data_IF_693551911933
#
_entry.id   IF_693551911933
#
_cell.length_a   1.000
_cell.length_b   1.000
_cell.length_c   1.000
_cell.angle_alpha   90.00
_cell.angle_beta   90.00
_cell.angle_gamma   90.00
#
_symmetry.space_group_name_H-M   'P 1'
#
loop_
_entity.id
_entity.type
_entity.pdbx_description
1 polymer ?
#
# COMPACT_ATOMS: atom_id res chain seq x y z
N UNK A 1 -16.27 -5.63 -2.55
CA UNK A 1 -15.10 -5.82 -3.52
C UNK A 1 -13.90 -6.39 -2.80
N UNK A 2 -13.57 -7.59 -3.15
CA UNK A 2 -12.42 -8.10 -2.60
C UNK A 2 -11.20 -7.30 -2.82
N UNK A 3 -10.36 -5.98 -1.62
CA UNK A 3 -9.44 -5.64 -2.44
C UNK A 3 -8.11 -6.09 -2.93
N UNK A 4 -7.78 -5.83 -4.50
CA UNK A 4 -6.83 -6.48 -5.12
C UNK A 4 -5.86 -5.55 -5.21
N UNK A 5 -4.27 -5.94 -4.91
CA UNK A 5 -3.37 -4.83 -5.01
C UNK A 5 -2.99 -5.06 -6.51
N UNK A 6 -2.84 -3.78 -6.37
CA UNK A 6 -2.31 -2.85 -7.97
C UNK A 6 -0.62 -3.74 -8.39
N UNK A 7 -0.75 -3.24 -9.60
CA UNK A 7 0.75 -3.86 -9.87
C UNK A 7 1.88 -2.97 -8.90
N UNK A 8 1.41 -1.79 -9.18
CA UNK A 8 2.07 -0.89 -8.99
C UNK A 8 2.63 -1.23 -6.79
N UNK A 9 1.74 -1.37 -6.56
CA UNK A 9 1.38 -1.52 -5.11
C UNK A 9 1.88 -2.82 -4.46
N UNK A 10 1.89 -3.66 -5.66
CA UNK A 10 2.88 -5.04 -5.41
C UNK A 10 4.33 -4.80 -5.98
N UNK A 11 4.74 -3.93 -6.40
CA UNK A 11 6.25 -3.72 -6.87
C UNK A 11 6.60 -3.40 -6.00
N UNK A 12 6.37 -2.70 -4.60
CA UNK A 12 6.56 -1.90 -3.73
C UNK A 12 6.80 -2.60 -2.18
N UNK A 13 5.76 -3.59 -2.62
CA UNK A 13 6.26 -5.07 -1.55
C UNK A 13 7.00 -5.51 -2.13
N UNK A 14 7.49 -6.25 -3.08
CA UNK A 14 8.62 -7.11 -4.13
C UNK A 14 10.07 -5.99 -3.38
N UNK A 15 9.86 -4.77 -3.09
CA UNK A 15 10.77 -3.50 -3.45
C UNK A 15 11.21 -3.87 -1.70
N UNK A 16 10.35 -3.63 -1.00
CA UNK A 16 10.39 -3.77 0.21
C UNK A 16 11.56 -5.53 0.89
N UNK A 17 10.38 -6.44 0.23
CA UNK A 17 11.08 -7.38 0.57
C UNK A 17 12.28 -7.49 -0.34
N UNK A 18 13.07 -7.23 -1.29
CA UNK A 18 14.46 -7.45 -1.74
C UNK A 18 15.05 -6.78 -0.25
N UNK A 19 14.60 -5.44 0.04
CA UNK A 19 15.67 -4.54 1.37
C UNK A 19 15.47 -4.95 2.81
N UNK A 20 14.92 -6.63 2.57
CA UNK A 20 14.98 -6.86 4.16
C UNK A 20 14.06 -5.80 5.54
N UNK A 21 12.80 -5.29 4.92
CA UNK A 21 11.92 -3.85 5.30
C UNK A 21 10.49 -4.19 5.23
N UNK A 22 10.49 -5.50 5.49
CA UNK A 22 8.93 -6.14 5.20
C UNK A 22 8.50 -6.28 6.49
N UNK A 23 9.39 -7.10 7.61
CA UNK A 23 8.93 -6.75 8.87
C UNK A 23 8.70 -5.04 9.67
N UNK A 24 9.69 -4.01 9.30
CA UNK A 24 9.42 -2.67 9.89
C UNK A 24 8.24 -1.88 9.12
N UNK A 25 7.65 -2.33 7.71
CA UNK A 25 6.58 -1.78 7.21
C UNK A 25 5.39 -2.61 7.71
N UNK A 26 5.01 -3.62 8.22
CA UNK A 26 4.12 -4.08 8.58
C UNK A 26 4.03 -3.99 10.06
N UNK A 27 5.19 -2.97 10.91
CA UNK A 27 5.27 -2.90 11.89
C UNK A 27 4.41 -1.19 11.74
N UNK A 28 4.87 -0.70 10.80
CA UNK A 28 4.38 0.49 10.24
C UNK A 28 3.10 0.52 10.23
N UNK A 29 2.94 -0.39 9.44
CA UNK A 29 1.40 -0.13 8.86
C UNK A 29 -0.05 -0.82 9.99
N UNK A 30 0.68 -1.41 10.76
CA UNK A 30 -0.06 -2.23 11.93
C UNK A 30 0.01 -0.98 12.83
N UNK A 31 1.00 -0.18 13.40
CA UNK A 31 0.62 1.05 14.01
C UNK A 31 0.09 2.39 13.38
N UNK A 32 -0.15 2.49 12.07
CA UNK A 32 -1.11 3.36 11.33
C UNK A 32 -2.45 2.95 10.49
N UNK A 33 -2.58 1.83 11.12
CA UNK A 33 -3.90 1.24 10.72
C UNK A 33 -5.01 2.30 11.03
N UNK A 34 -5.37 2.81 11.73
CA UNK A 34 -6.56 4.05 11.75
C UNK A 34 -6.23 5.01 11.25
N UNK A 35 -5.17 5.24 10.46
CA UNK A 35 -4.89 6.56 9.53
C UNK A 35 -5.25 6.05 7.81
N UNK A 36 -4.52 5.07 7.98
CA UNK A 36 -4.78 4.33 6.39
C UNK A 36 -6.13 5.13 5.66
N UNK A 37 -7.13 4.82 6.18
CA UNK A 37 -8.42 5.78 5.17
C UNK A 37 -7.97 7.25 5.07
N UNK A 38 -7.89 8.19 6.22
CA UNK A 38 -7.57 9.38 6.05
C UNK A 38 -5.89 9.62 5.25
N UNK A 39 -5.05 8.75 4.71
CA UNK A 39 -3.99 8.58 4.18
C UNK A 39 -4.48 8.38 3.12
N UNK A 40 -5.30 7.35 2.29
CA UNK A 40 -6.36 7.12 1.04
C UNK A 40 -7.10 8.64 0.66
N UNK A 41 -7.78 9.47 1.56
CA UNK A 41 -8.25 10.12 1.01
C UNK A 41 -7.55 11.34 0.70
N UNK A 42 -5.94 11.44 1.47
CA UNK A 42 -5.21 12.68 1.13
C UNK A 42 -4.78 12.77 0.17
N UNK A 43 -4.34 10.99 -0.36
CA UNK A 43 -3.76 10.70 -1.70
C UNK A 43 -4.84 10.73 -2.65
N UNK A 44 -6.01 10.77 -2.11
CA UNK A 44 -7.23 10.78 -3.88
C UNK A 44 -6.61 12.26 -4.04
N UNK A 45 -7.08 13.13 -3.01
CA UNK A 45 -7.01 14.79 -3.55
C UNK A 45 -5.33 15.36 -4.11
N UNK A 46 -4.22 14.48 -3.77
CA UNK A 46 -3.06 14.53 -4.19
C UNK A 46 -2.96 14.09 -5.58
N UNK A 47 -3.65 13.10 -6.17
CA UNK A 47 -3.63 11.99 -7.03
C UNK A 47 -3.50 13.06 -8.89
N UNK A 48 -4.78 13.83 -8.52
CA UNK A 48 -4.88 14.75 -9.83
C UNK A 48 -3.92 15.25 -10.34
N UNK A 49 -2.93 16.00 -9.16
CA UNK A 49 -1.85 16.80 -9.36
C UNK A 49 -0.59 16.07 -10.02
N UNK A 50 -0.51 14.61 -9.27
CA UNK A 50 0.55 13.88 -9.29
C UNK A 50 0.52 13.45 -10.75
N UNK A 51 -0.66 12.55 -11.27
CA UNK A 51 -0.94 12.27 -12.22
C UNK A 51 -0.19 13.15 -13.28
N UNK A 52 -0.46 14.49 -13.64
CA UNK A 52 -0.02 15.55 -14.52
C UNK A 52 1.74 15.36 -14.22
N UNK A 53 2.42 15.26 -12.95
CA UNK A 53 3.54 14.97 -12.55
C UNK A 53 4.16 13.55 -13.26
N UNK A 54 3.26 12.42 -14.00
CA UNK A 54 3.77 11.71 -14.51
C UNK A 54 3.76 10.17 -13.53
N UNK A 55 3.49 10.55 -12.28
CA UNK A 55 2.75 9.71 -10.95
C UNK A 55 1.84 8.84 -10.80
N UNK A 56 1.06 8.19 -12.00
CA UNK A 56 -0.24 7.52 -11.80
C UNK A 56 -0.74 6.60 -10.56
N UNK A 57 0.72 6.34 -10.12
CA UNK A 57 0.71 5.36 -8.57
C UNK A 57 0.04 5.96 -8.04
N UNK A 58 0.22 7.27 -6.95
CA UNK A 58 -0.92 8.06 -5.99
C UNK A 58 -2.38 7.76 -6.20
N UNK A 59 -3.01 7.69 -7.76
CA UNK A 59 -4.41 7.15 -7.43
C UNK A 59 -4.68 5.32 -7.03
N UNK A 60 -3.62 4.63 -7.43
CA UNK A 60 -3.76 2.95 -7.14
C UNK A 60 -3.68 3.27 -5.42
N UNK A 61 -2.94 4.20 -5.14
CA UNK A 61 -2.07 4.13 -3.44
C UNK A 61 -3.88 4.20 -2.67
N UNK A 62 -4.69 5.77 -3.39
CA UNK A 62 -5.72 6.32 -2.73
C UNK A 62 -6.65 5.23 -2.94
N UNK A 63 -6.77 4.43 -4.15
CA UNK A 63 -8.28 3.36 -4.26
C UNK A 63 -7.75 2.43 -3.62
N UNK A 64 -6.44 2.14 -2.81
CA UNK A 64 -6.62 0.69 -1.94
C UNK A 64 -6.38 1.62 -0.69
N UNK A 65 -6.22 2.33 0.10
CA UNK A 65 -5.98 2.91 1.60
C UNK A 65 -7.94 3.37 1.46
N UNK A 66 -8.26 4.13 1.13
CA UNK A 66 -9.71 4.36 0.87
C UNK A 66 -10.75 3.00 0.87
N UNK A 67 -10.27 1.87 0.23
CA UNK A 67 -11.02 0.70 -0.15
C UNK A 67 -11.28 0.41 1.55
N UNK A 68 -12.62 -0.32 2.51
CA UNK A 68 -12.16 -0.88 4.23
C UNK A 68 -11.73 -1.83 4.18
N UNK A 69 -11.35 -2.91 3.00
CA UNK A 69 -10.85 -4.71 2.98
C UNK A 69 -9.18 -4.18 2.24
N UNK A 70 -8.73 -2.95 1.69
CA UNK A 70 -7.32 -2.57 1.32
C UNK A 70 -6.10 -2.70 2.06
N UNK A 71 -6.30 -2.25 3.06
CA UNK A 71 -5.03 -2.28 4.39
C UNK A 71 -4.77 -3.47 4.79
N UNK A 72 -5.94 -4.88 5.26
CA UNK A 72 -5.61 -6.14 5.34
C UNK A 72 -5.00 -6.73 3.72
N UNK A 73 -5.38 -6.62 2.62
CA UNK A 73 -5.25 -6.91 1.35
C UNK A 73 -3.27 -6.41 1.42
N UNK A 74 -3.28 -5.26 1.88
CA UNK A 74 -2.20 -4.83 1.65
C UNK A 74 -0.81 -5.73 2.76
N UNK A 75 -1.81 -6.13 4.24
CA UNK A 75 -0.80 -6.78 5.04
C UNK A 75 -0.93 -8.04 4.76
N UNK A 76 -1.85 -8.84 4.77
CA UNK A 76 -1.95 -10.29 3.79
C UNK A 76 -0.41 -10.37 2.79
N UNK A 77 -0.12 -9.28 1.46
CA UNK A 77 0.77 -9.50 0.97
C UNK A 77 2.15 -9.23 1.73
N UNK A 78 2.18 -8.25 2.74
CA UNK A 78 3.49 -8.44 3.00
C UNK A 78 3.79 -9.17 4.01
N UNK A 79 2.75 -9.94 4.98
CA UNK A 79 3.03 -11.23 5.01
C UNK A 79 3.41 -12.57 4.76
N UNK A 80 2.51 -12.50 3.34
CA UNK A 80 3.26 -13.61 2.32
C UNK A 80 4.78 -13.62 1.72
N UNK A 81 5.05 -11.93 1.55
CA UNK A 81 6.50 -11.40 1.52
C UNK A 81 7.31 -11.55 2.31
N UNK A 82 7.08 -11.54 3.91
CA UNK A 82 8.00 -12.21 4.98
C UNK A 82 8.02 -13.50 5.01
N UNK A 83 7.39 -14.46 5.26
CA UNK A 83 7.19 -15.98 5.05
C UNK A 83 8.22 -16.64 3.80
N UNK A 84 8.39 -15.93 2.77
CA UNK A 84 9.19 -15.94 1.64
C UNK A 84 10.96 -15.49 1.56
N UNK A 85 11.20 -14.60 2.81
CA UNK A 85 12.42 -14.01 3.28
C UNK A 85 13.22 -15.20 3.45
N UNK A 86 12.21 -16.31 4.68
CA UNK A 86 12.87 -17.26 5.50
C UNK A 86 13.30 -18.52 4.78
#
# INVERSE_FOLDING_TARGET
>A
MSATLSPSVRRSVELLSRRRLVAPALLWLAGHRPLAFAAGQMAALAAPLASLMGQPVVQEWADLLSTPDGPDALQRALHQALDAQE
#
